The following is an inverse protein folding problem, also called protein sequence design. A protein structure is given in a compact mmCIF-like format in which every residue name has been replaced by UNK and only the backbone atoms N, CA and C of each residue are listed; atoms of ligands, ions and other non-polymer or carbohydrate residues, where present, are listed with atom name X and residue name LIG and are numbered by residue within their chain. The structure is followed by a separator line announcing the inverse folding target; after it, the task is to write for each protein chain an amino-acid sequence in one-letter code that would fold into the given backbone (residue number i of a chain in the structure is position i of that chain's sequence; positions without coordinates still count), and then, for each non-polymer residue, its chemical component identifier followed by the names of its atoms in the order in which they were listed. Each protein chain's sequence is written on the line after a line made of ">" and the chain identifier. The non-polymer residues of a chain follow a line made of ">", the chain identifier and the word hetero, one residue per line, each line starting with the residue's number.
data_IF_785862603625
#
_entry.id   IF_785862603625
#
_cell.length_a   1.000
_cell.length_b   1.000
_cell.length_c   1.000
_cell.angle_alpha   90.00
_cell.angle_beta   90.00
_cell.angle_gamma   90.00
#
_symmetry.space_group_name_H-M   'P 1'
#
loop_
_entity.id
_entity.type
_entity.pdbx_description
1 polymer ?
#
# COMPACT_ATOMS: atom_id res chain seq x y z
N UNK A 1 -4.03 8.83 14.87
CA UNK A 1 -4.55 9.56 13.72
C UNK A 1 -5.24 8.97 12.98
N UNK A 2 -5.76 9.96 12.05
CA UNK A 2 -7.00 9.04 11.24
C UNK A 2 -6.26 8.88 9.62
N UNK A 3 -5.50 7.88 9.91
CA UNK A 3 -4.62 7.40 9.09
C UNK A 3 -5.10 7.45 7.23
N UNK A 4 -4.99 8.43 6.78
CA UNK A 4 -5.25 8.23 5.19
C UNK A 4 -4.62 7.86 4.41
N UNK A 5 -5.44 6.14 4.41
CA UNK A 5 -5.14 5.33 3.00
C UNK A 5 -4.89 5.80 1.77
N UNK A 6 -5.35 6.95 1.87
CA UNK A 6 -5.18 7.87 0.71
C UNK A 6 -4.41 9.08 0.58
N UNK A 7 -3.70 9.74 0.13
CA UNK A 7 -2.81 11.58 0.40
C UNK A 7 -4.08 11.89 -0.80
N UNK A 8 -4.45 12.99 -0.44
CA UNK A 8 -5.10 13.95 -1.39
C UNK A 8 -4.21 14.59 -1.60
N UNK A 9 -3.99 15.26 -3.12
CA UNK A 9 -3.22 16.58 -3.12
C UNK A 9 -2.69 17.62 -2.46
N UNK A 10 -3.74 18.01 -1.44
CA UNK A 10 -3.69 18.68 -0.36
C UNK A 10 -3.09 18.73 1.08
N UNK A 11 -2.93 17.17 1.13
CA UNK A 11 -1.92 16.56 2.28
C UNK A 11 -0.67 16.77 2.05
N UNK A 12 -0.16 16.79 3.42
CA UNK A 12 1.75 16.87 3.48
C UNK A 12 1.76 15.43 3.48
N UNK A 13 3.02 15.53 3.19
CA UNK A 13 3.77 14.34 2.90
C UNK A 13 3.95 13.39 4.02
N UNK A 14 3.88 12.30 4.30
CA UNK A 14 3.62 11.21 4.82
C UNK A 14 5.26 12.07 5.96
N UNK A 15 5.33 11.86 7.19
CA UNK A 15 6.34 11.66 8.25
C UNK A 15 7.76 10.79 8.02
N UNK A 16 6.87 9.36 8.35
CA UNK A 16 7.34 8.17 8.32
C UNK A 16 8.13 8.24 6.97
N UNK A 17 7.71 8.44 5.39
CA UNK A 17 8.93 8.55 4.32
C UNK A 17 9.73 9.62 4.10
N UNK A 18 9.11 10.95 4.87
CA UNK A 18 10.12 12.08 4.94
C UNK A 18 11.47 11.60 4.68
N UNK A 19 12.08 10.61 6.39
CA UNK A 19 13.43 10.26 5.95
C UNK A 19 13.98 9.23 4.88
N UNK A 20 13.44 8.82 4.23
CA UNK A 20 13.90 8.12 3.01
C UNK A 20 14.29 8.91 1.40
N UNK A 21 15.18 8.74 1.28
CA UNK A 21 15.30 9.16 0.26
C UNK A 21 14.48 8.85 -1.16
N UNK A 22 14.63 10.11 -1.98
CA UNK A 22 13.67 9.73 -2.97
C UNK A 22 13.92 8.54 -4.24
N UNK A 23 14.96 8.04 -4.30
CA UNK A 23 15.44 6.23 -4.70
C UNK A 23 14.64 5.28 -4.00
N UNK A 24 14.71 5.69 -2.75
CA UNK A 24 14.11 4.58 -1.57
C UNK A 24 12.56 4.69 -1.52
N UNK A 25 12.32 5.52 -1.62
CA UNK A 25 10.48 5.88 -2.22
C UNK A 25 10.28 5.27 -3.54
N UNK A 26 11.26 5.83 -4.93
CA UNK A 26 11.04 5.13 -6.10
C UNK A 26 11.01 3.52 -5.74
N UNK A 27 12.34 2.93 -5.22
CA UNK A 27 12.27 1.40 -5.08
C UNK A 27 11.10 0.61 -4.46
N UNK A 28 10.54 1.31 -3.20
CA UNK A 28 9.18 0.71 -2.50
C UNK A 28 7.84 1.12 -3.42
N UNK A 29 7.65 2.02 -4.40
CA UNK A 29 6.53 2.01 -5.04
C UNK A 29 6.87 1.41 -6.47
N UNK A 30 8.31 0.97 -7.18
CA UNK A 30 8.58 -0.03 -8.01
C UNK A 30 8.36 -1.60 -7.60
N UNK A 31 8.24 -1.75 -6.18
CA UNK A 31 8.04 -2.97 -5.45
C UNK A 31 6.26 -3.11 -6.10
N UNK A 32 5.48 -2.31 -4.64
CA UNK A 32 3.89 -2.09 -4.65
C UNK A 32 3.66 -2.71 -5.98
N UNK A 33 3.87 -2.04 -7.14
CA UNK A 33 3.56 -1.85 -8.27
C UNK A 33 3.50 -3.56 -8.84
N UNK A 34 4.83 -4.21 -8.30
CA UNK A 34 5.04 -5.57 -9.20
C UNK A 34 4.22 -6.66 -8.28
N UNK A 35 3.99 -6.32 -6.78
CA UNK A 35 3.25 -6.74 -6.06
C UNK A 35 1.30 -7.08 -6.39
N UNK A 36 1.21 -5.61 -7.07
CA UNK A 36 -0.48 -5.38 -7.01
C UNK A 36 -0.63 -6.34 -8.56
N UNK A 37 0.64 -6.42 -9.56
CA UNK A 37 1.10 -7.15 -10.70
C UNK A 37 0.24 -8.52 -10.86
N UNK A 38 1.06 -9.03 -9.56
CA UNK A 38 0.90 -10.49 -9.18
C UNK A 38 -0.56 -10.76 -8.48
N UNK A 39 -0.49 -10.07 -7.37
CA UNK A 39 -2.37 -10.18 -6.94
C UNK A 39 -3.38 -9.96 -7.80
N UNK A 40 -3.41 -9.28 -8.66
CA UNK A 40 -4.14 -8.92 -9.69
C UNK A 40 -4.45 -9.91 -11.29
N UNK A 41 -5.24 -10.71 -11.48
CA UNK A 41 -5.43 -11.75 -12.55
C UNK A 41 -6.28 -11.06 -13.74
N UNK A 42 -7.21 -10.41 -13.38
CA UNK A 42 -7.95 -9.54 -14.21
C UNK A 42 -8.73 -8.10 -13.56
N UNK A 43 -8.99 -7.19 -13.98
CA UNK A 43 -9.27 -6.07 -13.71
C UNK A 43 -10.63 -6.11 -12.51
N UNK A 44 -10.47 -5.86 -11.06
CA UNK A 44 -10.98 -6.49 -9.66
C UNK A 44 -11.14 -7.79 -9.78
N UNK A 45 -10.05 -8.78 -10.26
CA UNK A 45 -10.27 -10.22 -9.66
C UNK A 45 -8.78 -10.35 -8.69
N UNK A 46 -8.67 -11.12 -8.11
CA UNK A 46 -7.35 -11.38 -7.15
C UNK A 46 -6.98 -12.53 -7.30
N UNK A 47 -5.63 -12.70 -7.81
CA UNK A 47 -5.28 -14.12 -7.55
C UNK A 47 -5.51 -15.21 -6.52
N UNK A 48 -6.32 -16.00 -6.70
CA UNK A 48 -6.38 -17.09 -5.63
C UNK A 48 -5.46 -17.43 -4.76
N UNK A 49 -3.68 -17.51 -5.45
CA UNK A 49 -2.47 -18.01 -4.67
C UNK A 49 -2.37 -17.03 -4.11
N UNK A 50 -2.79 -15.48 -3.94
CA UNK A 50 -1.94 -14.27 -3.10
C UNK A 50 -3.41 -13.91 -2.22
N UNK A 51 -4.51 -14.17 -2.76
CA UNK A 51 -6.09 -13.93 -1.56
C UNK A 51 -5.63 -13.85 0.08
N UNK A 52 -5.05 -14.31 0.65
CA UNK A 52 -4.38 -14.66 1.59
C UNK A 52 -4.20 -12.78 2.25
N UNK A 53 -3.25 -12.62 1.39
CA UNK A 53 -3.13 -11.74 1.67
C UNK A 53 -3.88 -10.07 1.63
N UNK A 54 -4.99 -9.86 1.20
CA UNK A 54 -5.81 -9.21 1.56
C UNK A 54 -6.45 -9.04 2.62
N UNK A 55 -7.15 -10.35 3.99
CA UNK A 55 -7.00 -10.35 4.96
C UNK A 55 -6.18 -10.19 5.60
N UNK A 56 -4.91 -9.72 5.32
CA UNK A 56 -3.58 -9.39 6.45
C UNK A 56 -3.61 -7.92 6.60
N UNK A 57 -3.88 -7.55 5.04
CA UNK A 57 -4.08 -6.46 4.89
C UNK A 57 -5.10 -5.28 5.41
N UNK A 58 -5.89 -6.00 5.48
CA UNK A 58 -6.92 -5.96 5.93
C UNK A 58 -7.12 -5.79 7.84
N UNK A 59 -6.26 -6.50 8.09
CA UNK A 59 -6.03 -6.63 9.83
C UNK A 59 -5.51 -5.67 10.20
N UNK A 60 -4.17 -5.42 8.79
CA UNK A 60 -3.01 -4.49 9.41
C UNK A 60 -3.51 -2.93 9.19
N UNK A 61 -4.62 -2.40 8.32
CA UNK A 61 -5.44 -1.60 8.00
C UNK A 61 -6.48 -1.16 9.18
N UNK A 62 -7.14 -2.11 10.20
CA UNK A 62 -8.26 -2.05 11.29
C UNK A 62 -7.34 -1.98 12.62
N UNK A 63 -5.91 -2.41 12.40
CA UNK A 63 -5.22 -2.03 13.83
C UNK A 63 -4.83 -0.88 13.26
N UNK A 64 -4.21 -0.24 12.41
CA UNK A 64 -3.40 1.21 12.00
C UNK A 64 -4.91 2.02 12.32
N UNK A 65 -5.93 1.84 12.68
CA UNK A 65 -7.33 2.75 12.37
C UNK A 65 -8.07 2.88 13.83
N UNK A 66 -7.30 1.78 15.13
CA UNK A 66 -7.80 2.55 16.12
C UNK A 66 -6.54 3.33 17.09
#
# INVERSE_FOLDING_TARGET
>A
MTDKLRLTPDDDFPEDLEVMTDNDVQVLDSRIQRQLDHEIVTTGESDPETEFRHYELDDEFTERGK
#
